data_IF_018071153025
#
_entry.id   IF_018071153025
#
_cell.length_a   1.000
_cell.length_b   1.000
_cell.length_c   1.000
_cell.angle_alpha   90.00
_cell.angle_beta   90.00
_cell.angle_gamma   90.00
#
_symmetry.space_group_name_H-M   'P 1'
#
loop_
_entity.id
_entity.type
_entity.pdbx_description
1 polymer ?
#
# COMPACT_ATOMS: atom_id res chain seq x y z
N UNK A 1 16.10 -0.75 22.00
CA UNK A 1 16.53 -1.61 21.26
C UNK A 1 16.62 -1.15 19.75
N UNK A 2 17.27 -1.89 18.48
CA UNK A 2 17.20 -1.77 17.20
C UNK A 2 17.50 -2.84 16.63
N UNK A 3 16.16 -3.48 15.47
CA UNK A 3 16.52 -4.22 14.62
C UNK A 3 15.84 -4.26 13.51
N UNK A 4 16.73 -5.14 12.08
CA UNK A 4 16.08 -4.46 11.16
C UNK A 4 15.38 -6.21 10.21
N UNK A 5 14.81 -6.44 9.22
CA UNK A 5 14.16 -7.52 9.30
C UNK A 5 13.82 -7.48 7.85
N UNK A 6 14.53 -7.88 6.77
CA UNK A 6 14.72 -8.15 5.31
C UNK A 6 13.30 -9.04 5.02
N UNK A 7 12.18 -8.20 4.93
CA UNK A 7 10.74 -8.68 4.22
C UNK A 7 10.42 -8.52 3.20
N UNK A 8 10.29 -8.85 2.19
CA UNK A 8 9.92 -8.85 0.87
C UNK A 8 8.68 -8.78 0.62
N UNK A 9 7.57 -8.34 1.09
CA UNK A 9 6.35 -8.32 1.65
C UNK A 9 5.62 -7.83 2.83
N UNK A 10 5.91 -6.26 2.43
CA UNK A 10 5.32 -6.27 4.64
C UNK A 10 4.00 -5.55 4.25
N UNK A 11 2.99 -6.46 5.05
CA UNK A 11 1.64 -5.83 5.36
C UNK A 11 1.87 -5.48 6.80
N UNK A 12 1.79 -3.85 7.20
CA UNK A 12 2.62 -2.98 8.13
C UNK A 12 1.21 -2.82 9.05
N UNK A 13 -0.51 -2.98 8.53
CA UNK A 13 -1.37 -3.08 9.30
C UNK A 13 -1.92 -4.44 9.61
N UNK A 14 -1.49 -5.46 9.30
CA UNK A 14 -1.38 -7.23 9.73
C UNK A 14 -0.61 -6.79 10.57
N UNK A 15 0.71 -6.54 10.50
CA UNK A 15 2.18 -6.55 11.68
C UNK A 15 1.13 -5.83 12.76
N UNK A 16 1.12 -4.49 12.82
CA UNK A 16 0.45 -3.69 13.76
C UNK A 16 -0.60 -4.34 14.78
N UNK A 17 -1.21 -5.42 13.72
CA UNK A 17 -2.98 -5.98 14.52
C UNK A 17 -1.83 -7.35 14.89
N UNK A 18 -1.20 -7.70 15.15
CA UNK A 18 -0.69 -8.93 15.76
C UNK A 18 0.45 -8.44 16.63
N UNK A 19 1.22 -7.28 16.58
CA UNK A 19 1.91 -6.83 17.45
C UNK A 19 0.63 -6.04 19.07
N UNK A 20 -0.09 -5.87 18.25
CA UNK A 20 -0.90 -5.45 19.58
C UNK A 20 -1.68 -6.57 20.07
N UNK A 21 -2.18 -7.23 19.55
CA UNK A 21 -2.94 -8.41 20.35
C UNK A 21 -1.46 -9.00 20.94
N UNK A 22 -0.51 -9.97 20.68
CA UNK A 22 0.56 -10.16 21.42
C UNK A 22 0.66 -9.76 22.34
N UNK A 23 1.20 -8.42 22.62
CA UNK A 23 1.44 -7.29 23.84
C UNK A 23 -0.06 -7.89 24.45
N UNK A 24 -1.08 -7.34 24.14
CA UNK A 24 -2.16 -7.41 25.19
C UNK A 24 -1.70 -9.04 26.08
N UNK A 25 -1.79 -10.60 25.23
CA UNK A 25 -2.19 -11.84 25.44
C UNK A 25 -0.52 -11.64 26.62
N UNK A 26 0.79 -10.80 26.17
CA UNK A 26 1.19 -11.09 27.71
C UNK A 26 0.94 -10.43 28.79
N UNK A 27 -0.10 -9.56 28.98
CA UNK A 27 -0.83 -8.82 29.91
C UNK A 27 -0.29 -7.29 30.04
N UNK A 28 0.15 -6.81 28.96
CA UNK A 28 0.86 -5.36 29.01
C UNK A 28 -0.62 -4.93 28.22
N UNK A 29 -0.51 -3.49 28.46
CA UNK A 29 -1.56 -2.68 27.72
C UNK A 29 -0.72 -1.35 27.05
N UNK A 30 -1.67 -1.35 26.03
CA UNK A 30 -1.07 0.03 24.62
C UNK A 30 -2.15 1.19 25.53
N UNK A 31 -1.45 1.79 25.61
CA UNK A 31 -1.45 3.29 26.59
C UNK A 31 -1.92 4.43 25.56
N UNK A 32 -0.98 4.17 24.21
CA UNK A 32 -1.32 5.28 22.90
C UNK A 32 -0.71 4.39 21.92
N UNK A 33 -1.64 4.43 20.81
CA UNK A 33 -1.33 4.33 19.94
C UNK A 33 -1.06 5.28 18.31
N UNK A 34 -0.10 5.87 17.88
CA UNK A 34 0.39 6.37 16.73
C UNK A 34 0.51 5.86 15.39
N UNK A 35 -0.31 5.87 14.25
CA UNK A 35 0.23 5.67 13.64
C UNK A 35 0.94 6.62 12.66
N UNK A 36 1.93 6.18 11.52
CA UNK A 36 2.88 7.26 11.00
C UNK A 36 2.73 7.15 9.34
N UNK A 37 3.16 7.71 8.45
CA UNK A 37 2.81 7.59 7.15
C UNK A 37 3.63 6.61 6.20
N UNK A 38 4.68 5.37 7.32
CA UNK A 38 5.27 4.61 7.33
C UNK A 38 5.73 3.57 8.11
N UNK A 39 5.25 3.45 8.98
CA UNK A 39 5.00 2.62 10.46
C UNK A 39 3.98 3.40 10.89
N UNK A 40 3.93 2.77 12.62
CA UNK A 40 3.69 2.94 13.57
C UNK A 40 4.25 3.01 14.81
N UNK A 41 3.96 3.84 15.79
CA UNK A 41 4.18 3.65 17.34
C UNK A 41 3.20 3.55 18.35
N UNK A 42 3.70 2.31 19.35
CA UNK A 42 3.02 2.09 20.28
C UNK A 42 3.59 2.28 21.82
N UNK A 43 2.81 2.89 23.04
CA UNK A 43 3.15 2.88 23.71
C UNK A 43 2.60 1.68 24.50
N UNK A 44 3.33 1.02 25.63
CA UNK A 44 3.03 0.15 26.37
C UNK A 44 3.39 0.51 28.36
N UNK A 45 2.40 -0.33 28.88
CA UNK A 45 2.88 -0.37 30.04
C UNK A 45 2.24 -1.76 30.97
N UNK A 46 3.21 -2.36 31.70
CA UNK A 46 2.78 -3.33 32.70
C UNK A 46 3.11 -2.82 34.38
N UNK A 47 2.13 -2.28 34.79
CA UNK A 47 1.92 -1.39 35.73
C UNK A 47 2.76 -0.27 36.05
N UNK A 48 3.57 -0.40 36.94
CA UNK A 48 5.20 1.08 36.69
C UNK A 48 5.70 0.96 35.80
N UNK A 49 6.12 0.08 34.50
CA UNK A 49 6.74 -0.02 33.77
C UNK A 49 6.33 0.51 32.55
N UNK A 50 7.45 0.78 31.53
CA UNK A 50 6.56 1.63 30.15
C UNK A 50 7.55 1.05 29.30
N UNK A 51 7.29 0.89 28.40
CA UNK A 51 7.87 0.77 27.17
C UNK A 51 7.40 1.37 25.86
N UNK A 52 8.38 1.88 24.67
CA UNK A 52 7.76 1.59 23.67
C UNK A 52 8.38 1.42 22.33
N UNK A 53 7.38 0.79 21.41
CA UNK A 53 7.99 0.10 20.02
C UNK A 53 7.07 1.35 19.26
N UNK A 54 8.39 1.58 18.37
CA UNK A 54 8.39 1.74 16.54
C UNK A 54 8.91 0.89 15.90
N UNK A 55 7.82 0.79 14.96
CA UNK A 55 7.88 -0.11 13.50
C UNK A 55 8.10 0.84 12.92
N UNK A 56 8.82 0.76 11.64
CA UNK A 56 9.29 1.50 9.86
C UNK A 56 9.13 0.27 9.04
N UNK A 57 8.34 0.42 7.78
CA UNK A 57 8.90 -0.18 6.73
C UNK A 57 9.93 0.47 6.48
N UNK A 58 11.16 0.28 6.34
CA UNK A 58 12.53 0.52 5.72
C UNK A 58 13.06 -0.17 4.13
N UNK A 59 12.95 0.26 3.28
CA UNK A 59 13.36 0.12 1.70
C UNK A 59 14.37 -1.67 1.99
N UNK A 60 13.10 -2.59 1.47
CA UNK A 60 14.13 -3.71 1.57
C UNK A 60 13.72 -4.51 2.98
N UNK A 61 13.00 -4.43 3.41
CA UNK A 61 12.47 -4.80 5.33
C UNK A 61 11.67 -3.70 5.88
N UNK A 62 11.59 -4.06 7.64
CA UNK A 62 11.49 -3.31 8.39
C UNK A 62 12.36 -3.44 9.80
N UNK A 63 11.77 -1.82 10.19
CA UNK A 63 13.01 -1.52 11.01
C UNK A 63 12.43 -1.17 12.40
N UNK A 64 12.67 -2.28 13.48
CA UNK A 64 12.03 -1.85 14.67
C UNK A 64 13.03 -1.22 15.23
N UNK A 65 12.36 -0.72 16.38
CA UNK A 65 12.90 0.19 17.14
C UNK A 65 11.98 0.13 19.08
N UNK A 66 12.56 -0.71 20.22
CA UNK A 66 12.02 -0.45 21.43
C UNK A 66 12.94 0.28 21.92
N UNK A 67 11.89 1.05 23.03
CA UNK A 67 12.59 2.05 24.15
C UNK A 67 11.82 1.75 25.71
N UNK A 68 12.68 1.94 26.76
CA UNK A 68 12.16 1.58 28.17
C UNK A 68 12.37 0.73 28.93
N UNK A 69 11.59 0.08 29.79
CA UNK A 69 12.04 -0.37 30.57
C UNK A 69 11.07 -2.13 29.82
N UNK A 70 10.53 -1.94 28.97
CA UNK A 70 10.15 -3.31 28.53
C UNK A 70 10.82 -3.65 27.04
N UNK A 71 11.74 -2.51 27.24
CA UNK A 71 12.26 -3.18 25.57
C UNK A 71 12.91 -4.13 25.19
N UNK A 72 13.27 -5.10 25.79
CA UNK A 72 13.62 -6.81 26.02
C UNK A 72 11.96 -7.75 26.05
N UNK A 73 11.36 -7.45 26.57
CA UNK A 73 9.77 -8.02 26.67
C UNK A 73 9.75 -7.54 24.94
N UNK A 74 9.39 -6.39 24.94
CA UNK A 74 8.59 -6.04 23.54
C UNK A 74 9.51 -6.72 22.25
N UNK A 75 11.04 -6.56 22.61
CA UNK A 75 10.96 -6.67 21.39
C UNK A 75 11.17 -8.43 21.10
N UNK A 76 10.85 -8.96 22.26
CA UNK A 76 11.17 -11.08 22.23
C UNK A 76 9.76 -11.31 21.66
N UNK A 77 8.66 -10.20 21.61
CA UNK A 77 7.61 -10.70 21.41
C UNK A 77 7.35 -9.79 19.37
N UNK A 78 8.14 -8.93 19.38
CA UNK A 78 8.08 -8.30 17.95
C UNK A 78 8.95 -9.57 16.72
N UNK A 79 9.98 -9.95 17.54
CA UNK A 79 11.61 -10.68 16.82
C UNK A 79 10.21 -12.09 16.06
N UNK A 80 9.35 -12.51 16.83
CA UNK A 80 8.66 -13.95 15.66
C UNK A 80 7.67 -13.63 15.21
N UNK A 81 7.05 -12.18 15.06
CA UNK A 81 6.01 -11.90 14.21
C UNK A 81 6.62 -11.44 13.01
N UNK A 82 7.86 -11.09 12.78
CA UNK A 82 8.83 -10.70 11.66
C UNK A 82 9.44 -11.77 11.26
N UNK A 83 9.68 -12.66 11.75
CA UNK A 83 10.12 -13.74 11.03
C UNK A 83 8.75 -15.12 10.71
N UNK A 84 7.76 -14.63 11.34
CA UNK A 84 6.95 -15.89 10.46
C UNK A 84 6.07 -15.70 8.92
N UNK A 85 6.60 -16.54 8.10
CA UNK A 85 5.85 -15.95 6.80
C UNK A 85 4.17 -15.63 6.87
N UNK A 86 4.00 -14.45 6.63
CA UNK A 86 3.06 -13.66 6.80
C UNK A 86 1.88 -14.76 5.94
N UNK A 87 0.90 -15.71 6.48
CA UNK A 87 -0.27 -16.25 6.04
C UNK A 87 -0.94 -15.72 5.79
N UNK A 88 -1.40 -15.77 4.23
CA UNK A 88 -1.88 -15.46 3.50
C UNK A 88 -3.49 -15.42 4.27
N UNK A 89 -4.75 -14.55 4.29
CA UNK A 89 -5.59 -14.21 4.94
C UNK A 89 -6.81 -15.97 4.51
N UNK A 90 -6.77 -16.30 5.28
CA UNK A 90 -7.30 -17.62 5.36
C UNK A 90 -9.21 -16.52 5.30
N UNK A 91 -9.32 -17.63 3.84
CA UNK A 91 -10.63 -17.52 3.56
C UNK A 91 -11.65 -18.12 4.76
N UNK A 92 -12.51 -17.22 5.13
CA UNK A 92 -13.40 -17.98 5.85
C UNK A 92 -14.53 -18.78 4.81
N UNK A 93 -14.62 -19.99 5.91
CA UNK A 93 -15.39 -20.99 5.22
C UNK A 93 -16.95 -20.33 5.41
N UNK A 94 -17.84 -19.83 4.38
CA UNK A 94 -18.85 -19.71 4.05
C UNK A 94 -19.80 -20.18 4.19
N UNK A 95 -20.19 -21.01 5.26
CA UNK A 95 -21.38 -22.16 5.80
C UNK A 95 -22.79 -21.10 5.52
N UNK A 96 -22.78 -20.84 4.32
CA UNK A 96 -24.88 -20.33 4.23
C UNK A 96 -25.28 -21.32 4.31
N UNK A 97 -26.05 -22.06 5.11
CA UNK A 97 -27.23 -22.55 5.44
C UNK A 97 -28.22 -21.90 5.05
N UNK A 98 -28.93 -22.53 4.02
CA UNK A 98 -30.17 -22.10 2.65
C UNK A 98 -31.51 -22.50 3.40
N UNK A 99 -31.92 -21.62 4.21
CA UNK A 99 -33.20 -21.26 5.02
C UNK A 99 -34.65 -20.81 4.28
N UNK A 100 -35.07 -20.86 3.36
CA UNK A 100 -36.38 -20.56 2.54
C UNK A 100 -37.62 -20.67 3.26
N UNK A 101 -38.28 -19.65 3.71
CA UNK A 101 -39.89 -19.53 2.68
C UNK A 101 -40.10 -18.62 2.50
N UNK A 102 -41.38 -18.01 1.68
CA UNK A 102 -42.10 -18.02 0.78
C UNK A 102 -42.39 -16.40 0.29
N UNK A 103 -42.73 -16.83 -1.19
CA UNK A 103 -43.23 -15.95 -1.85
C UNK A 103 -45.08 -15.30 -1.56
N UNK A 104 -45.27 -13.86 -1.74
CA UNK A 104 -46.56 -13.82 -2.28
C UNK A 104 -46.21 -12.94 -3.71
N UNK A 105 -47.03 -13.53 -4.74
CA UNK A 105 -47.79 -12.48 -6.29
C UNK A 105 -48.44 -11.13 -5.42
N UNK A 106 -48.91 -10.39 -6.34
CA UNK A 106 -49.78 -10.16 -7.32
C UNK A 106 -49.34 -9.17 -8.68
N UNK A 107 -49.21 -9.85 -9.59
CA UNK A 107 -50.32 -8.67 -10.78
C UNK A 107 -51.66 -8.61 -10.83
N UNK A 108 -52.11 -7.76 -12.02
CA UNK A 108 -51.91 -7.06 -12.66
C UNK A 108 -52.45 -5.86 -12.87
N UNK A 109 -52.22 -4.39 -13.83
CA UNK A 109 -53.12 -3.84 -14.51
C UNK A 109 -52.87 -2.37 -15.34
N UNK A 110 -52.49 -2.46 -16.51
CA UNK A 110 -52.13 -0.84 -17.03
C UNK A 110 -53.40 -0.12 -17.67
N UNK A 111 -53.77 1.23 -17.55
CA UNK A 111 -54.01 1.50 -18.77
C UNK A 111 -53.56 2.88 -19.52
N UNK A 112 -53.21 2.45 -21.00
CA UNK A 112 -52.71 3.19 -22.11
C UNK A 112 -52.59 4.71 -22.10
N UNK A 113 -51.60 5.71 -22.23
CA UNK A 113 -50.94 6.36 -23.36
C UNK A 113 -51.77 8.01 -22.98
N UNK A 114 -51.30 9.22 -23.85
CA UNK A 114 -50.37 9.36 -25.10
C UNK A 114 -49.23 9.70 -25.18
N UNK A 115 -48.49 9.73 -26.39
CA UNK A 115 -47.00 9.95 -27.48
C UNK A 115 -46.72 11.65 -26.71
N UNK A 116 -45.31 11.86 -26.74
CA UNK A 116 -44.72 13.08 -27.27
C UNK A 116 -43.38 12.78 -27.07
N UNK A 117 -42.72 13.85 -27.84
CA UNK A 117 -41.34 13.52 -29.05
C UNK A 117 -40.39 13.26 -28.66
N UNK A 118 -39.14 12.45 -29.40
CA UNK A 118 -37.50 12.33 -28.96
C UNK A 118 -37.21 13.71 -29.96
N UNK A 119 -36.18 14.13 -29.13
CA UNK A 119 -35.03 14.70 -29.85
C UNK A 119 -33.80 14.11 -29.57
N UNK A 120 -33.73 14.14 -31.19
CA UNK A 120 -31.88 13.84 -32.08
C UNK A 120 -30.63 13.28 -31.22
N UNK A 121 -30.38 12.49 -31.82
CA UNK A 121 -28.77 11.78 -31.93
C UNK A 121 -28.26 12.71 -32.15
N UNK A 122 -27.38 13.30 -31.41
CA UNK A 122 -26.19 14.46 -32.10
C UNK A 122 -25.16 13.13 -33.55
N UNK A 123 -25.19 13.71 -34.32
CA UNK A 123 -24.35 13.06 -35.84
C UNK A 123 -22.60 13.09 -34.96
N UNK A 124 -22.09 12.05 -35.43
CA UNK A 124 -20.68 12.02 -35.13
C UNK A 124 -19.60 13.12 -35.64
N UNK A 125 -19.49 14.42 -35.08
CA UNK A 125 -18.27 15.66 -35.72
C UNK A 125 -16.91 14.71 -36.04
N UNK A 126 -16.67 14.99 -37.68
CA UNK A 126 -15.14 14.31 -37.89
C UNK A 126 -14.27 15.61 -37.84
N UNK A 127 -13.28 15.94 -36.78
CA UNK A 127 -12.18 16.92 -36.57
C UNK A 127 -11.06 16.29 -35.33
N UNK A 128 -10.50 16.05 -36.01
CA UNK A 128 -9.18 15.79 -35.61
C UNK A 128 -8.75 16.83 -34.79
N UNK A 129 -8.41 16.70 -33.43
CA UNK A 129 -7.17 16.53 -32.94
C UNK A 129 -6.61 16.26 -31.92
N UNK A 130 -5.88 15.01 -31.46
CA UNK A 130 -5.32 14.31 -30.04
C UNK A 130 -5.54 15.50 -29.28
N UNK A 131 -6.21 15.71 -27.94
CA UNK A 131 -5.82 16.84 -26.66
C UNK A 131 -4.32 16.34 -26.60
N UNK A 132 -3.73 17.39 -26.69
CA UNK A 132 -2.26 17.43 -25.89
C UNK A 132 -2.64 17.35 -24.38
N UNK A 133 -2.25 16.24 -23.83
CA UNK A 133 -3.05 16.50 -22.56
C UNK A 133 -1.38 17.56 -22.09
N UNK A 134 -1.60 18.58 -21.30
CA UNK A 134 -0.47 19.03 -20.84
C UNK A 134 0.52 18.00 -20.09
N UNK A 135 1.90 18.23 -20.15
CA UNK A 135 3.07 17.16 -19.86
C UNK A 135 2.84 17.99 -19.03
N UNK A 136 3.10 17.43 -17.88
CA UNK A 136 3.90 17.84 -16.42
C UNK A 136 4.88 18.45 -17.01
N UNK A 137 5.14 19.75 -17.10
CA UNK A 137 6.81 20.10 -17.32
C UNK A 137 7.24 19.97 -15.99
N UNK A 138 8.12 18.51 -16.09
CA UNK A 138 9.18 18.01 -15.27
C UNK A 138 10.09 19.25 -14.70
N UNK A 139 10.36 19.46 -13.12
CA UNK A 139 11.29 20.43 -12.83
C UNK A 139 13.06 19.90 -13.32
N UNK A 140 13.60 20.46 -13.96
CA UNK A 140 15.25 20.16 -14.38
C UNK A 140 15.82 19.36 -13.26
N UNK A 141 15.42 18.18 -13.74
CA UNK A 141 16.59 17.00 -13.15
C UNK A 141 18.13 17.09 -13.30
N UNK A 142 18.43 17.73 -12.14
CA UNK A 142 20.18 17.78 -11.85
C UNK A 142 20.61 16.39 -12.87
N UNK A 143 20.97 16.63 -14.19
CA UNK A 143 21.24 15.60 -14.75
C UNK A 143 23.10 15.20 -13.95
N UNK A 144 22.78 14.41 -13.13
CA UNK A 144 24.03 13.29 -12.26
C UNK A 144 23.66 11.73 -13.45
N UNK A 145 25.31 11.39 -13.72
CA UNK A 145 25.04 10.49 -14.71
C UNK A 145 23.91 9.26 -14.61
N UNK A 146 23.74 9.41 -15.47
CA UNK A 146 22.73 8.62 -15.96
C UNK A 146 23.50 7.34 -16.84
N UNK A 147 23.11 6.52 -15.48
CA UNK A 147 23.48 4.92 -16.47
C UNK A 147 22.38 4.18 -17.39
N UNK A 148 23.16 3.42 -17.97
CA UNK A 148 22.68 2.89 -19.51
C UNK A 148 21.05 2.22 -18.70
N UNK A 149 21.25 1.40 -17.93
CA UNK A 149 20.66 0.80 -17.04
C UNK A 149 19.21 1.39 -16.31
N UNK A 150 19.65 2.64 -15.92
CA UNK A 150 18.39 3.36 -15.36
C UNK A 150 17.70 3.83 -16.97
N UNK A 151 18.24 4.32 -18.32
CA UNK A 151 17.43 5.13 -19.40
C UNK A 151 16.90 3.41 -20.11
N UNK A 152 17.18 2.39 -19.94
CA UNK A 152 16.08 1.08 -20.47
C UNK A 152 15.17 0.63 -19.32
N UNK A 153 15.17 0.71 -18.29
CA UNK A 153 14.14 0.62 -16.94
C UNK A 153 13.04 2.04 -17.56
N UNK A 154 13.61 3.05 -17.75
CA UNK A 154 12.51 4.52 -18.10
C UNK A 154 12.01 4.56 -19.23
N UNK A 155 12.70 3.38 -20.47
CA UNK A 155 12.41 3.43 -21.56
C UNK A 155 11.04 2.20 -21.48
N UNK A 156 11.35 1.21 -20.72
CA UNK A 156 10.11 0.31 -20.59
C UNK A 156 8.97 0.72 -20.24
N UNK A 157 9.50 1.58 -18.75
CA UNK A 157 8.15 2.56 -18.24
C UNK A 157 7.42 3.12 -19.32
N UNK A 158 7.98 4.14 -19.53
CA UNK A 158 7.54 4.56 -20.77
C UNK A 158 6.57 4.00 -21.96
N UNK A 159 7.35 3.06 -22.51
CA UNK A 159 6.52 2.35 -23.33
C UNK A 159 5.14 1.27 -23.46
N UNK A 160 5.23 1.01 -22.28
CA UNK A 160 4.22 0.59 -21.52
C UNK A 160 3.28 1.70 -21.09
N UNK A 161 3.23 2.72 -20.86
CA UNK A 161 1.98 3.77 -20.96
C UNK A 161 2.19 4.06 -18.87
N UNK A 162 3.38 4.02 -18.67
CA UNK A 162 3.32 4.83 -17.35
C UNK A 162 3.80 6.28 -17.72
N UNK A 163 3.27 7.26 -16.37
CA UNK A 163 3.83 8.42 -16.37
C UNK A 163 5.26 8.67 -15.32
N UNK A 164 6.22 8.72 -15.89
CA UNK A 164 7.26 8.64 -14.86
C UNK A 164 6.78 9.93 -14.04
N UNK A 165 6.49 9.76 -12.38
CA UNK A 165 6.67 10.57 -11.53
C UNK A 165 7.87 11.51 -10.75
N UNK A 166 8.85 10.18 -10.55
CA UNK A 166 10.21 10.72 -10.37
C UNK A 166 11.20 9.90 -11.05
N UNK A 167 12.55 10.94 -11.78
CA UNK A 167 13.59 10.04 -11.99
C UNK A 167 14.78 10.94 -11.55
N UNK A 168 15.24 9.92 -10.28
CA UNK A 168 16.46 10.44 -9.88
C UNK A 168 17.74 9.61 -9.90
N UNK A 169 18.89 9.83 -10.59
CA UNK A 169 19.70 9.29 -10.39
C UNK A 169 21.20 9.99 -10.45
N UNK A 170 22.35 9.23 -9.50
CA UNK A 170 23.23 9.72 -9.28
C UNK A 170 24.49 8.44 -9.29
N UNK A 171 25.63 8.89 -9.34
CA UNK A 171 26.86 7.87 -9.33
C UNK A 171 26.64 6.75 -8.05
N UNK A 172 26.42 5.70 -8.67
CA UNK A 172 26.20 4.43 -7.98
C UNK A 172 24.03 4.28 -7.49
N UNK A 173 23.58 4.94 -8.30
CA UNK A 173 22.33 5.20 -6.97
C UNK A 173 21.06 5.49 -8.13
N UNK A 174 20.22 5.08 -8.72
CA UNK A 174 18.89 5.22 -9.28
C UNK A 174 17.65 5.10 -8.54
N UNK A 175 16.92 5.97 -8.59
CA UNK A 175 15.49 5.82 -8.60
C UNK A 175 14.21 6.28 -9.55
N UNK A 176 13.48 5.35 -9.75
CA UNK A 176 12.29 5.87 -10.77
C UNK A 176 10.86 5.63 -10.52
N UNK A 177 9.99 6.49 -10.24
CA UNK A 177 8.36 6.34 -9.64
C UNK A 177 7.44 6.28 -11.02
N UNK A 178 7.02 5.64 -11.88
CA UNK A 178 6.22 5.22 -12.92
C UNK A 178 4.69 5.11 -11.95
N UNK A 179 3.43 5.65 -13.06
CA UNK A 179 2.24 5.59 -12.99
C UNK A 179 1.63 4.95 -13.32
N UNK A 180 0.45 4.27 -13.16
CA UNK A 180 -0.48 3.49 -14.50
C UNK A 180 -1.32 3.35 -13.92
N UNK A 181 -2.66 4.13 -13.95
CA UNK A 181 -3.79 4.20 -13.25
C UNK A 181 -4.07 4.35 -12.03
N UNK A 182 -4.28 3.21 -11.78
CA UNK A 182 -3.82 2.73 -9.90
C UNK A 182 -2.82 1.89 -9.25
N UNK A 183 -2.16 1.40 -10.59
CA UNK A 183 -0.86 1.28 -9.91
C UNK A 183 0.33 2.19 -9.87
N UNK A 184 0.96 1.95 -9.23
CA UNK A 184 3.16 2.47 -8.88
C UNK A 184 4.07 1.88 -9.09
N UNK A 185 4.62 1.80 -9.45
CA UNK A 185 5.92 0.97 -9.71
C UNK A 185 7.52 1.64 -9.29
N UNK A 186 7.99 1.80 -8.34
CA UNK A 186 9.09 2.00 -7.85
C UNK A 186 10.11 1.19 -7.88
N UNK A 187 11.19 1.29 -8.89
CA UNK A 187 12.36 1.17 -9.52
C UNK A 187 13.55 1.25 -8.56
N UNK A 188 14.38 0.79 -7.74
CA UNK A 188 15.61 1.14 -7.26
C UNK A 188 16.77 0.31 -7.49
N UNK A 189 17.84 1.03 -8.10
CA UNK A 189 18.96 0.71 -8.43
C UNK A 189 20.06 1.23 -7.56
N UNK A 190 20.55 0.03 -7.15
CA UNK A 190 22.21 0.82 -6.23
C UNK A 190 23.33 -0.08 -6.42
N UNK A 191 23.99 0.08 -6.62
CA UNK A 191 25.65 -1.03 -6.33
C UNK A 191 25.60 -1.86 -4.99
N UNK A 192 26.03 -2.88 -5.56
CA UNK A 192 26.40 -4.00 -3.99
C UNK A 192 27.82 -4.05 -3.83
N UNK A 193 28.06 -3.49 -2.55
CA UNK A 193 29.63 -3.29 -2.20
C UNK A 193 29.85 -4.58 -2.51
N UNK A 194 31.14 -5.12 -2.88
CA UNK A 194 32.60 -5.67 -3.48
C UNK A 194 32.41 -6.63 -2.11
#
# INVERSE_FOLDING_TARGET
MEKFFQIDNVDLNSIHDRITSEIQNQGMEIHRDEPRDNGFKLFVRRGEEHGEVEVFNDWGGVKVITHGRLEWDIMNIVEPIMQQPQAAPQGMPTQVQQNRPPMPSPSPAMPQQPMMPHPMVPQPNPAMQPAIVPHPTMPPTTQAAITPEHQQFLGILTQNGYQIMVNNANQGYFFIRGRKGNFVIDIEGREQPS
#
